data_IF_613465010654
#
_entry.id   IF_613465010654
#
_cell.length_a   1.000
_cell.length_b   1.000
_cell.length_c   1.000
_cell.angle_alpha   90.00
_cell.angle_beta   90.00
_cell.angle_gamma   90.00
#
_symmetry.space_group_name_H-M   'P 1'
#
loop_
_entity.id
_entity.type
_entity.pdbx_description
1 polymer ?
#
# COMPACT_ATOMS: atom_id res chain seq x y z
N UNK A 1 -12.02 -8.83 -12.46
CA UNK A 1 -12.12 -7.57 -10.92
C UNK A 1 -10.84 -6.50 -11.47
N UNK A 2 -10.04 -6.43 -12.45
CA UNK A 2 -9.56 -5.42 -12.81
C UNK A 2 -8.52 -5.06 -12.37
N UNK A 3 -8.00 -5.19 -11.05
CA UNK A 3 -6.52 -5.93 -10.35
C UNK A 3 -5.71 -6.00 -11.21
N UNK A 4 -4.74 -4.98 -11.61
CA UNK A 4 -3.34 -5.14 -12.23
C UNK A 4 -2.18 -6.35 -10.81
N UNK A 5 -1.57 -7.39 -11.11
CA UNK A 5 -0.36 -7.92 -10.59
C UNK A 5 0.86 -7.85 -11.49
N UNK A 6 1.45 -7.02 -10.73
CA UNK A 6 3.25 -6.93 -11.74
C UNK A 6 4.02 -8.26 -10.66
N UNK A 7 4.54 -8.75 -11.49
CA UNK A 7 5.42 -9.93 -11.31
C UNK A 7 7.14 -8.92 -11.68
N UNK A 8 8.16 -8.82 -10.75
CA UNK A 8 9.28 -8.54 -10.97
C UNK A 8 10.14 -9.52 -10.55
N UNK A 9 10.99 -9.81 -11.91
CA UNK A 9 12.22 -10.78 -11.54
C UNK A 9 13.32 -9.56 -11.04
N UNK A 10 14.06 -10.23 -9.86
CA UNK A 10 15.39 -9.94 -9.28
C UNK A 10 16.61 -9.79 -10.11
N UNK A 11 17.14 -9.21 -10.06
CA UNK A 11 18.76 -9.70 -10.86
C UNK A 11 19.81 -10.20 -9.80
N UNK A 12 19.47 -11.75 -10.55
CA UNK A 12 20.52 -12.91 -9.26
C UNK A 12 22.10 -11.89 -9.39
N UNK A 13 22.45 -10.86 -9.85
CA UNK A 13 24.04 -10.65 -10.00
C UNK A 13 24.21 -8.71 -9.33
N UNK A 14 22.86 -8.44 -8.73
CA UNK A 14 22.59 -7.03 -8.33
C UNK A 14 23.86 -6.76 -6.99
N UNK A 15 24.82 -5.47 -7.80
CA UNK A 15 25.30 -4.88 -6.79
C UNK A 15 24.37 -3.72 -5.84
N UNK A 16 23.37 -3.54 -6.23
CA UNK A 16 22.61 -2.81 -5.45
C UNK A 16 22.34 -3.56 -3.82
N UNK A 17 22.73 -3.10 -2.78
CA UNK A 17 22.38 -3.40 -1.92
C UNK A 17 21.18 -3.77 -1.12
N UNK A 18 20.13 -2.91 -1.11
CA UNK A 18 18.23 -3.14 -1.03
C UNK A 18 17.85 -4.14 -2.27
N UNK A 19 18.88 -4.57 -3.17
CA UNK A 19 18.29 -5.85 -4.09
C UNK A 19 18.76 -7.04 -3.38
N UNK A 20 19.97 -7.42 -3.14
CA UNK A 20 20.36 -8.67 -2.36
C UNK A 20 20.40 -8.82 -1.00
N UNK A 21 19.62 -7.55 -0.22
CA UNK A 21 18.83 -7.92 1.03
C UNK A 21 17.86 -8.25 0.51
N UNK A 22 16.50 -7.90 -0.28
CA UNK A 22 15.52 -8.65 -0.79
C UNK A 22 16.09 -10.65 -1.15
N UNK A 23 16.83 -10.61 -2.17
CA UNK A 23 17.04 -11.71 -2.36
C UNK A 23 17.57 -12.95 -1.11
N UNK A 24 18.33 -12.38 -0.18
CA UNK A 24 18.64 -12.54 1.05
C UNK A 24 17.56 -12.98 2.19
N UNK A 25 16.26 -12.09 2.03
CA UNK A 25 15.33 -12.00 2.74
C UNK A 25 14.41 -13.42 1.95
N UNK A 26 14.50 -13.52 0.85
CA UNK A 26 13.65 -14.87 0.05
C UNK A 26 14.44 -16.11 0.39
N UNK A 27 15.38 -16.20 0.27
CA UNK A 27 16.27 -17.30 0.66
C UNK A 27 15.76 -17.66 2.26
N UNK A 28 15.75 -16.71 2.74
CA UNK A 28 15.91 -17.27 4.24
C UNK A 28 13.93 -17.16 4.63
N UNK A 29 13.07 -16.71 3.93
CA UNK A 29 11.83 -17.03 4.38
C UNK A 29 10.94 -17.76 3.13
N UNK A 30 11.60 -17.99 2.10
CA UNK A 30 11.03 -19.25 1.45
C UNK A 30 10.34 -18.30 0.01
N UNK A 31 9.55 -19.42 -0.62
CA UNK A 31 8.52 -18.97 -1.74
C UNK A 31 7.66 -19.95 -2.01
N UNK A 32 6.42 -19.67 -2.59
CA UNK A 32 5.31 -20.74 -2.78
C UNK A 32 5.92 -21.75 -3.73
N UNK A 33 5.52 -23.11 -3.25
CA UNK A 33 5.90 -24.08 -4.48
C UNK A 33 5.88 -23.33 -6.33
N UNK A 34 5.20 -22.37 -6.50
CA UNK A 34 5.89 -22.15 -7.97
C UNK A 34 6.72 -20.77 -7.87
N UNK A 35 7.60 -20.51 -7.01
CA UNK A 35 8.71 -19.82 -6.60
C UNK A 35 8.09 -18.24 -6.37
N UNK A 36 7.03 -17.78 -6.48
CA UNK A 36 6.54 -16.27 -5.80
C UNK A 36 7.19 -16.24 -4.38
N UNK A 37 6.62 -14.95 -4.01
CA UNK A 37 7.08 -14.44 -2.80
C UNK A 37 5.91 -14.02 -2.65
N UNK A 38 5.64 -13.47 -1.17
CA UNK A 38 4.43 -12.35 -0.78
C UNK A 38 4.34 -11.42 -1.21
N UNK A 39 3.29 -10.52 -1.45
CA UNK A 39 3.47 -9.66 -1.74
C UNK A 39 3.93 -8.19 -1.34
N UNK A 40 4.96 -7.81 -2.18
CA UNK A 40 6.49 -6.86 -2.00
C UNK A 40 5.50 -5.13 -1.19
N UNK A 41 4.63 -5.19 -2.17
CA UNK A 41 4.24 -3.72 -2.75
C UNK A 41 2.45 -3.37 -2.94
N UNK A 42 1.65 -3.18 -2.56
CA UNK A 42 0.44 -2.74 -2.69
C UNK A 42 0.74 -1.01 -3.37
N UNK A 43 -0.11 -1.04 -4.29
CA UNK A 43 -0.12 0.60 -4.81
C UNK A 43 -1.78 1.55 -4.85
N UNK A 44 -1.95 2.34 -4.38
CA UNK A 44 -3.05 2.89 -4.98
C UNK A 44 -3.01 4.76 -5.08
N UNK A 45 -3.61 4.91 -6.19
CA UNK A 45 -3.48 6.64 -6.39
C UNK A 45 -4.24 6.95 -5.34
N UNK A 46 -3.86 8.84 -5.39
CA UNK A 46 -3.84 9.69 -4.25
C UNK A 46 -4.01 10.77 -5.50
N UNK A 47 -5.05 11.76 -4.51
CA UNK A 47 -5.20 13.20 -5.19
C UNK A 47 -4.23 13.80 -4.64
N UNK A 48 -3.35 13.52 -3.54
CA UNK A 48 -2.11 14.37 -2.64
C UNK A 48 -1.35 13.52 -2.28
N UNK A 49 0.08 13.67 -2.58
CA UNK A 49 0.58 12.92 -1.86
C UNK A 49 1.69 12.82 -0.56
N UNK A 50 1.12 14.03 -0.16
CA UNK A 50 1.71 14.92 1.11
C UNK A 50 0.90 14.41 2.19
N UNK A 51 -0.71 14.55 1.65
CA UNK A 51 -1.68 14.11 2.62
C UNK A 51 -1.37 13.00 3.33
N UNK A 52 -1.59 12.25 1.81
CA UNK A 52 -1.38 10.89 2.32
C UNK A 52 0.07 10.11 3.19
N UNK A 53 1.07 10.82 2.94
CA UNK A 53 2.11 10.72 3.76
C UNK A 53 2.51 10.53 5.12
N UNK A 54 1.96 11.99 5.36
CA UNK A 54 1.58 12.64 7.07
C UNK A 54 0.56 11.44 7.40
N UNK A 55 0.03 11.22 6.66
CA UNK A 55 -1.04 10.07 7.00
C UNK A 55 -0.59 8.68 7.55
N UNK A 56 0.27 8.34 6.52
CA UNK A 56 1.04 7.10 6.73
C UNK A 56 2.09 7.28 8.19
N UNK A 57 2.99 8.21 8.14
CA UNK A 57 3.95 8.47 8.66
C UNK A 57 3.26 8.84 10.29
N UNK A 58 2.23 9.10 10.42
CA UNK A 58 1.44 9.82 11.25
C UNK A 58 1.03 9.04 12.58
N UNK A 59 0.15 8.25 11.79
CA UNK A 59 -1.51 7.29 12.28
C UNK A 59 -0.49 5.93 12.10
N UNK A 60 0.89 5.39 11.11
CA UNK A 60 1.26 4.00 11.42
C UNK A 60 2.95 4.08 11.40
N UNK A 61 3.37 5.35 11.45
CA UNK A 61 4.94 5.68 11.68
C UNK A 61 5.84 4.90 10.69
N UNK A 62 5.46 4.81 9.58
CA UNK A 62 5.76 4.62 8.41
C UNK A 62 6.72 5.74 7.96
N UNK A 63 7.82 5.42 7.18
CA UNK A 63 8.69 6.26 6.42
C UNK A 63 8.55 6.33 5.25
N UNK A 64 9.02 7.47 4.45
CA UNK A 64 9.22 7.31 3.44
C UNK A 64 10.49 6.87 2.76
N UNK A 65 10.63 6.17 1.93
CA UNK A 65 11.88 5.15 1.18
C UNK A 65 12.08 5.77 -0.06
N UNK A 66 11.48 6.26 -0.63
CA UNK A 66 11.99 7.14 -2.28
C UNK A 66 10.75 7.62 -2.78
N UNK A 67 11.11 8.64 -3.40
CA UNK A 67 9.66 9.67 -4.34
C UNK A 67 10.44 10.05 -5.49
N UNK A 68 10.14 9.82 -6.64
CA UNK A 68 10.22 9.98 -7.69
C UNK A 68 9.17 10.10 -9.04
N UNK A 69 9.87 11.05 -9.84
CA UNK A 69 8.69 11.21 -10.90
C UNK A 69 8.64 10.34 -12.12
N UNK A 70 7.83 9.59 -12.14
CA UNK A 70 8.00 8.58 -13.04
C UNK A 70 7.13 8.95 -14.82
N UNK A 71 8.04 9.14 -15.44
CA UNK A 71 7.31 9.86 -17.30
C UNK A 71 8.12 8.56 -18.16
N UNK A 72 8.78 7.68 -18.11
CA UNK A 72 9.09 6.60 -18.86
C UNK A 72 8.42 6.24 -19.76
N UNK A 73 7.82 6.27 -21.34
CA UNK A 73 6.61 5.60 -22.16
C UNK A 73 6.98 4.33 -21.99
N UNK A 74 7.82 3.77 -21.97
CA UNK A 74 7.71 2.07 -21.10
C UNK A 74 7.15 1.32 -19.80
N UNK A 75 7.52 2.15 -18.77
CA UNK A 75 6.75 2.17 -17.91
C UNK A 75 5.22 2.40 -17.76
N UNK A 76 4.61 3.81 -18.46
CA UNK A 76 3.56 3.92 -18.52
C UNK A 76 2.75 3.00 -19.45
N UNK A 77 3.23 2.91 -20.77
CA UNK A 77 2.35 1.18 -21.16
C UNK A 77 2.60 0.27 -20.08
N UNK A 78 3.44 -0.17 -19.86
CA UNK A 78 3.45 -1.68 -18.76
C UNK A 78 2.51 -1.38 -17.34
N UNK A 79 2.09 0.17 -16.87
CA UNK A 79 1.31 0.34 -15.98
C UNK A 79 -0.02 1.31 -16.35
N UNK A 80 -0.35 0.83 -17.69
CA UNK A 80 -1.19 1.16 -18.64
C UNK A 80 -1.97 2.44 -17.79
N UNK A 81 -1.16 3.50 -17.71
CA UNK A 81 -1.21 5.23 -17.56
C UNK A 81 -1.12 5.90 -19.59
N UNK A 82 -1.47 7.07 -19.32
CA UNK A 82 -0.93 7.85 -21.06
C UNK A 82 0.27 7.75 -21.03
N UNK A 83 0.82 7.40 -22.43
CA UNK A 83 1.95 7.76 -22.62
C UNK A 83 2.93 8.67 -22.82
N UNK A 84 2.52 9.82 -22.67
CA UNK A 84 3.05 11.16 -21.93
C UNK A 84 2.80 11.24 -20.45
N UNK A 85 2.23 10.52 -19.29
CA UNK A 85 1.57 10.57 -18.04
C UNK A 85 3.02 11.04 -17.37
N UNK A 86 2.90 12.04 -16.59
CA UNK A 86 3.42 12.52 -15.42
C UNK A 86 3.14 11.32 -14.16
N UNK A 87 3.63 10.85 -13.20
CA UNK A 87 2.83 10.04 -11.99
C UNK A 87 4.44 10.56 -10.84
N UNK A 88 4.16 11.12 -10.18
CA UNK A 88 4.36 11.34 -8.68
C UNK A 88 4.40 9.85 -7.97
N UNK A 89 5.40 9.04 -7.82
CA UNK A 89 5.51 7.56 -6.55
C UNK A 89 6.48 8.39 -5.37
N UNK A 90 5.61 7.53 -4.54
CA UNK A 90 6.43 7.83 -3.30
C UNK A 90 6.03 6.41 -2.65
N UNK A 91 6.86 5.75 -2.12
CA UNK A 91 7.34 4.66 -0.99
C UNK A 91 7.00 4.96 0.32
N UNK A 92 6.26 4.61 0.78
CA UNK A 92 6.47 4.23 2.23
C UNK A 92 6.52 2.71 2.62
N UNK A 93 7.38 2.44 3.66
CA UNK A 93 8.04 1.66 4.32
C UNK A 93 7.26 1.26 5.87
N UNK A 94 6.97 0.75 6.25
CA UNK A 94 6.66 0.06 7.83
C UNK A 94 8.18 -0.66 8.37
N UNK A 95 8.20 -1.72 9.62
CA UNK A 95 8.91 -2.13 9.97
C UNK A 95 9.00 -3.78 9.47
N UNK A 96 7.70 -4.24 8.93
CA UNK A 96 8.04 -5.58 8.45
C UNK A 96 8.45 -5.05 6.71
N UNK A 97 9.37 -6.85 6.44
CA UNK A 97 9.88 -6.76 5.09
C UNK A 97 9.65 -5.98 4.16
N UNK A 98 7.82 -6.83 3.72
CA UNK A 98 7.22 -6.09 3.08
C UNK A 98 6.13 -5.65 2.66
N UNK A 99 5.71 -4.93 4.06
CA UNK A 99 4.80 -3.84 4.15
C UNK A 99 5.13 -2.13 3.97
N UNK A 100 5.52 -2.06 2.42
CA UNK A 100 5.22 -1.28 1.53
C UNK A 100 4.19 -0.51 0.94
N UNK A 101 4.26 0.54 0.66
CA UNK A 101 2.73 0.91 -0.15
C UNK A 101 3.04 2.38 -0.86
N UNK A 102 2.79 2.10 -2.41
CA UNK A 102 3.17 2.57 -3.46
C UNK A 102 2.25 3.91 -3.17
N UNK A 103 2.28 5.47 -3.45
CA UNK A 103 1.08 6.63 -3.34
C UNK A 103 1.57 6.86 -4.93
N UNK A 104 0.89 6.95 -5.76
CA UNK A 104 0.92 7.10 -7.28
C UNK A 104 0.04 8.76 -7.51
N UNK A 105 1.15 9.74 -7.44
CA UNK A 105 -0.10 10.98 -8.06
C UNK A 105 0.00 11.49 -8.93
N UNK A 106 -0.94 11.39 -9.89
CA UNK A 106 -0.91 12.11 -11.11
C UNK A 106 -0.48 13.57 -11.26
N UNK A 107 0.30 13.35 -12.36
CA UNK A 107 0.99 14.94 -12.21
C UNK A 107 -0.04 15.94 -13.50
N UNK A 108 -0.12 15.46 -14.60
CA UNK A 108 -0.31 15.36 -16.30
C UNK A 108 -1.61 15.26 -16.21
N UNK A 109 -1.88 14.33 -15.66
CA UNK A 109 -3.04 13.61 -16.49
C UNK A 109 -4.16 13.08 -15.42
N UNK A 110 -5.48 13.22 -15.17
CA UNK A 110 -6.72 12.69 -14.53
C UNK A 110 -7.08 11.10 -14.80
N UNK A 111 -7.41 10.81 -13.01
CA UNK A 111 -7.76 9.85 -13.14
C UNK A 111 -9.08 9.57 -12.85
N UNK A 112 -10.08 8.99 -12.78
CA UNK A 112 -11.34 8.72 -12.30
C UNK A 112 -11.57 8.54 -10.75
N UNK A 113 -12.85 9.16 -9.79
CA UNK A 113 -12.00 8.52 -8.36
C UNK A 113 -13.74 7.56 -8.31
N UNK A 114 -13.17 6.38 -8.32
CA UNK A 114 -13.77 5.64 -8.22
C UNK A 114 -14.52 4.56 -6.76
N UNK A 115 -13.60 5.25 -5.93
CA UNK A 115 -13.74 4.91 -4.74
C UNK A 115 -14.71 4.61 -4.05
N UNK A 116 -15.73 5.20 -4.45
CA UNK A 116 -16.72 4.99 -3.82
C UNK A 116 -17.79 3.78 -3.87
N UNK A 117 -17.09 2.88 -5.22
CA UNK A 117 -18.01 1.91 -5.59
C UNK A 117 -16.77 0.73 -4.81
N UNK A 118 -15.73 0.87 -4.39
CA UNK A 118 -14.75 0.35 -3.31
C UNK A 118 -15.46 -0.62 -2.33
N UNK A 119 -16.95 -1.10 -2.21
CA UNK A 119 -17.39 -1.69 -1.11
C UNK A 119 -18.41 -2.99 -1.87
N UNK A 120 -18.47 -3.92 -1.06
CA UNK A 120 -19.17 -5.31 -1.25
C UNK A 120 -20.76 -4.35 -1.68
N UNK A 121 -21.71 -5.14 -2.74
CA UNK A 121 -21.07 -6.39 -3.30
C UNK A 121 -20.07 -6.35 -4.46
N UNK A 122 -20.06 -4.82 -4.70
CA UNK A 122 -18.36 -5.00 -5.97
C UNK A 122 -17.53 -5.46 -6.34
N UNK A 123 -16.90 -6.23 -7.19
CA UNK A 123 -15.79 -7.12 -7.15
C UNK A 123 -14.62 -6.47 -7.37
N UNK A 124 -14.09 -6.32 -6.53
CA UNK A 124 -12.29 -5.72 -6.63
C UNK A 124 -12.22 -5.70 -5.38
N UNK A 125 -11.00 -4.43 -4.87
CA UNK A 125 -10.10 -4.14 -4.02
C UNK A 125 -11.28 -3.04 -2.88
N UNK A 126 -11.23 -3.31 -1.90
CA UNK A 126 -12.10 -2.65 -0.81
C UNK A 126 -11.02 -1.92 0.28
N UNK A 127 -9.53 -2.26 0.59
CA UNK A 127 -8.77 -1.94 1.98
C UNK A 127 -7.63 -2.36 1.76
N UNK A 128 -6.61 -2.32 2.77
CA UNK A 128 -6.00 -2.58 3.17
C UNK A 128 -5.86 -2.97 4.62
N UNK A 129 -5.11 -3.89 5.06
CA UNK A 129 -5.11 -3.83 6.39
C UNK A 129 -3.88 -3.99 7.20
N UNK A 130 -3.66 -3.49 8.21
CA UNK A 130 -1.92 -3.32 8.77
C UNK A 130 -2.69 -4.02 10.07
N UNK A 131 -1.58 -4.65 10.58
CA UNK A 131 -1.57 -4.80 12.24
C UNK A 131 -0.48 -3.62 13.08
N UNK A 132 -1.48 -3.52 13.84
CA UNK A 132 -0.24 -2.38 15.08
C UNK A 132 -0.40 -3.11 16.34
N UNK A 133 0.38 -2.50 17.13
CA UNK A 133 0.19 -2.46 18.31
C UNK A 133 -0.35 -2.04 19.57
N UNK A 134 -1.08 -0.67 19.24
CA UNK A 134 -1.59 -0.48 20.20
C UNK A 134 -2.93 0.81 19.29
N UNK A 135 -3.95 0.10 19.69
CA UNK A 135 -5.36 1.07 18.77
C UNK A 135 -5.41 1.96 19.67
N UNK A 136 -5.27 2.38 20.96
CA UNK A 136 -5.15 3.57 21.92
C UNK A 136 -4.44 4.73 21.42
N UNK A 137 -3.20 4.15 21.04
CA UNK A 137 -2.16 5.26 20.27
C UNK A 137 -2.72 5.79 19.34
N UNK A 138 -3.32 5.13 18.40
CA UNK A 138 -3.83 6.04 17.62
C UNK A 138 -5.32 6.82 17.17
N UNK A 139 -5.99 6.38 18.40
CA UNK A 139 -6.77 6.92 18.63
C UNK A 139 -6.59 8.64 19.45
N UNK A 140 -5.31 8.93 19.34
CA UNK A 140 -4.58 10.06 20.16
C UNK A 140 -4.25 11.23 19.52
N UNK A 141 -4.49 10.29 17.64
CA UNK A 141 -3.77 11.34 16.99
C UNK A 141 -5.22 12.00 16.43
N UNK A 142 -5.12 13.32 16.00
CA UNK A 142 -5.82 14.39 16.12
C UNK A 142 -6.44 14.30 14.45
N UNK A 143 -7.59 13.88 14.13
CA UNK A 143 -8.58 14.55 12.73
C UNK A 143 -8.27 13.11 12.13
N UNK A 144 -8.54 11.98 12.50
CA UNK A 144 -8.69 10.99 11.94
C UNK A 144 -10.27 10.71 11.81
N UNK A 145 -10.21 10.38 10.48
CA UNK A 145 -12.03 9.91 9.81
C UNK A 145 -12.08 8.72 10.13
N UNK A 146 -12.46 8.48 11.09
CA UNK A 146 -12.71 6.91 11.64
C UNK A 146 -14.08 6.76 11.18
N UNK A 147 -14.10 5.19 10.33
CA UNK A 147 -15.56 5.01 10.12
C UNK A 147 -16.07 3.55 10.94
N UNK A 148 -15.08 3.37 11.26
CA UNK A 148 -15.84 1.61 12.31
C UNK A 148 -14.60 1.69 13.56
N UNK A 149 -15.21 1.39 14.96
CA UNK A 149 -13.96 1.05 16.00
C UNK A 149 -15.07 0.04 16.80
N UNK A 150 -13.98 -0.99 16.99
CA UNK A 150 -14.37 -2.46 17.75
C UNK A 150 -14.02 -3.78 17.18
N UNK A 151 -14.84 -4.69 17.71
CA UNK A 151 -13.88 -6.06 17.72
C UNK A 151 -14.64 -6.51 15.43
N UNK A 152 -13.67 -7.19 15.43
CA UNK A 152 -13.73 -7.97 14.03
C UNK A 152 -13.01 -9.28 14.16
N UNK A 153 -14.07 -10.11 13.37
CA UNK A 153 -14.28 -11.91 13.09
C UNK A 153 -12.98 -11.80 11.99
N UNK A 154 -11.69 -12.35 12.19
CA UNK A 154 -10.32 -12.68 11.05
C UNK A 154 -10.82 -13.89 10.65
N UNK A 155 -10.77 -14.64 11.33
CA UNK A 155 -11.11 -16.25 10.94
C UNK A 155 -12.02 -17.07 12.29
N UNK A 156 -12.32 -18.02 11.95
CA UNK A 156 -13.24 -19.24 12.84
C UNK A 156 -12.36 -19.21 14.29
N UNK A 157 -12.97 -18.53 15.69
CA UNK A 157 -12.45 -17.81 16.79
C UNK A 157 -11.64 -17.13 17.34
N UNK A 158 -10.99 -16.18 15.98
CA UNK A 158 -10.19 -15.04 15.74
C UNK A 158 -10.58 -13.68 16.01
N UNK A 159 -11.15 -13.02 16.89
CA UNK A 159 -11.20 -11.71 17.27
C UNK A 159 -10.38 -10.89 17.64
N UNK A 160 -10.19 -9.82 16.75
CA UNK A 160 -9.30 -8.46 16.98
C UNK A 160 -10.15 -6.94 17.17
N UNK A 161 -9.69 -6.55 18.19
CA UNK A 161 -9.94 -5.08 17.87
C UNK A 161 -9.41 -4.02 16.77
N UNK A 162 -10.53 -3.47 16.51
CA UNK A 162 -10.34 -3.21 15.22
C UNK A 162 -10.43 -1.71 14.72
N UNK A 163 -9.76 -0.56 14.21
CA UNK A 163 -10.27 0.98 13.43
C UNK A 163 -10.25 0.72 12.24
N UNK A 164 -11.73 1.19 11.54
CA UNK A 164 -11.45 1.44 9.95
C UNK A 164 -11.65 2.64 9.77
N UNK A 165 -10.62 3.25 8.49
CA UNK A 165 -10.39 4.44 8.46
C UNK A 165 -10.13 4.59 7.36
N UNK A 166 -10.67 6.15 6.43
CA UNK A 166 -10.33 6.64 5.51
C UNK A 166 -8.92 7.09 5.21
N UNK A 167 -8.14 6.78 4.50
CA UNK A 167 -7.16 7.61 3.72
C UNK A 167 -6.95 8.98 3.38
N UNK A 168 -6.25 9.79 3.81
CA UNK A 168 -6.42 11.29 3.13
C UNK A 168 -6.14 11.11 1.53
N UNK A 169 -6.19 11.96 1.00
CA UNK A 169 -6.28 12.06 -0.47
C UNK A 169 -6.64 10.71 -1.74
N UNK A 170 -6.68 9.85 -1.03
CA UNK A 170 -7.48 8.78 -1.65
C UNK A 170 -8.82 8.65 -1.31
N UNK A 171 -9.28 8.44 -0.40
CA UNK A 171 -10.40 7.90 0.31
C UNK A 171 -10.30 6.33 1.10
N UNK A 172 -9.17 5.70 0.28
CA UNK A 172 -8.92 4.24 0.70
C UNK A 172 -9.54 3.88 1.74
N UNK A 173 -9.60 2.54 2.17
CA UNK A 173 -10.35 1.92 3.14
C UNK A 173 -8.88 1.43 3.77
N UNK A 174 -8.91 2.01 4.67
CA UNK A 174 -7.42 1.10 5.68
C UNK A 174 -8.11 0.51 7.12
N UNK A 175 -8.00 -0.55 7.70
CA UNK A 175 -7.90 -1.39 8.84
C UNK A 175 -7.40 -1.35 9.14
N UNK A 176 -6.92 -1.34 10.66
CA UNK A 176 -5.34 -1.07 11.71
C UNK A 176 -6.27 -2.36 12.89
N UNK A 177 -5.51 -3.43 12.59
CA UNK A 177 -6.10 -4.84 14.01
C UNK A 177 -5.20 -4.82 14.59
N UNK A 178 -5.46 -4.83 15.80
CA UNK A 178 -4.34 -4.77 17.02
C UNK A 178 -3.94 -6.38 17.28
N UNK A 179 -2.56 -6.64 17.34
CA UNK A 179 -1.97 -7.64 17.43
C UNK A 179 -2.11 -8.58 18.32
#
# INVERSE_FOLDING_TARGET
DGIAVNLVQLPENSQQESIQDMCSFFQSNGTTNKGFTEIVTTSHCVSNTENAKNFYHDVLGMREMFSDVLCAKESNQFLRRPVEGKTLITFMKGDHFYGKIALSEPLNYKVPNNIKNACPPNIGYFGQGFFINDIQKILTVNNLNILYQGPIHISEGEVREAIGLKCPGSDALIYLLEQ
#
